data_IF_326483802941
#
_entry.id   IF_326483802941
#
_cell.length_a   1.000
_cell.length_b   1.000
_cell.length_c   1.000
_cell.angle_alpha   90.00
_cell.angle_beta   90.00
_cell.angle_gamma   90.00
#
_symmetry.space_group_name_H-M   'P 1'
#
loop_
_entity.id
_entity.type
_entity.pdbx_description
1 polymer ?
#
# COMPACT_ATOMS: atom_id res chain seq x y z
N UNK A 1 -12.24 3.42 -18.02
CA UNK A 1 -10.62 3.86 -18.06
C UNK A 1 -10.33 4.06 -16.87
N UNK A 2 -9.23 2.82 -16.03
CA UNK A 2 -8.79 3.20 -14.91
C UNK A 2 -7.70 4.29 -14.84
N UNK A 3 -8.16 5.00 -13.99
CA UNK A 3 -6.95 6.34 -13.45
C UNK A 3 -6.16 5.54 -12.38
N UNK A 4 -4.66 5.84 -13.33
CA UNK A 4 -3.72 5.70 -12.03
C UNK A 4 -3.41 6.31 -11.18
N UNK A 5 -2.66 5.58 -9.85
CA UNK A 5 -2.45 6.41 -8.70
C UNK A 5 -1.69 6.77 -8.90
N UNK A 6 -1.26 8.92 -8.58
CA UNK A 6 -0.56 9.73 -9.31
C UNK A 6 0.50 10.16 -7.44
N UNK A 7 -0.41 10.55 -6.39
CA UNK A 7 -0.32 10.91 -5.48
C UNK A 7 -0.42 9.83 -3.92
N UNK A 8 0.36 10.57 -2.90
CA UNK A 8 -0.28 10.19 -2.17
C UNK A 8 -1.62 9.85 -1.01
N UNK A 9 -2.26 11.17 -1.64
CA UNK A 9 -3.56 10.94 -1.18
C UNK A 9 -4.14 10.36 -1.67
N UNK A 10 -4.43 9.80 -2.78
CA UNK A 10 -5.21 8.85 -3.87
C UNK A 10 -4.80 7.49 -3.39
N UNK A 11 -3.48 6.96 -3.01
CA UNK A 11 -3.19 5.91 -2.27
C UNK A 11 -4.10 5.61 -1.21
N UNK A 12 -4.03 6.84 -0.48
CA UNK A 12 -5.17 6.64 0.67
C UNK A 12 -6.46 6.50 0.02
N UNK A 13 -6.97 7.20 -0.69
CA UNK A 13 -8.10 7.00 -1.18
C UNK A 13 -8.81 5.62 -1.25
N UNK A 14 -7.32 5.41 -2.15
CA UNK A 14 -8.12 3.60 -2.89
C UNK A 14 -7.87 3.00 -1.91
N UNK A 15 -7.60 3.06 -0.39
CA UNK A 15 -6.93 1.70 0.43
C UNK A 15 -8.26 2.24 1.15
N UNK A 16 -8.65 3.11 1.51
CA UNK A 16 -10.36 3.63 2.27
C UNK A 16 -11.45 3.47 1.65
N UNK A 17 -11.39 3.53 0.11
CA UNK A 17 -12.40 2.81 -0.39
C UNK A 17 -12.75 1.48 -0.67
N UNK A 18 -12.13 0.77 -0.20
CA UNK A 18 -12.19 -0.73 -0.12
C UNK A 18 -12.72 -1.34 1.31
N UNK A 19 -12.95 -0.01 1.82
CA UNK A 19 -13.31 -0.74 3.49
C UNK A 19 -15.04 -0.48 2.85
N UNK A 20 -15.75 0.47 1.94
CA UNK A 20 -17.01 0.36 1.13
C UNK A 20 -17.18 -0.31 0.62
N UNK A 21 -16.16 -1.05 -0.21
CA UNK A 21 -16.46 -2.76 -1.03
C UNK A 21 -16.82 -3.69 -0.42
N UNK A 22 -17.89 -4.77 -0.90
CA UNK A 22 -17.64 -5.84 -0.61
C UNK A 22 -15.85 -6.95 -1.39
N UNK A 23 -15.68 -6.73 -0.66
CA UNK A 23 -13.95 -7.34 -0.53
C UNK A 23 -14.27 -8.47 0.57
N UNK A 24 -13.11 -9.16 0.25
CA UNK A 24 -13.08 -10.58 0.91
C UNK A 24 -12.03 -9.70 2.35
N UNK A 25 -11.75 -10.36 3.57
CA UNK A 25 -11.16 -10.25 4.34
C UNK A 25 -9.82 -9.85 4.23
N UNK A 26 -9.01 -11.16 3.45
CA UNK A 26 -7.64 -11.13 3.18
C UNK A 26 -7.21 -9.66 2.32
N UNK A 27 -8.68 -9.39 1.59
CA UNK A 27 -7.98 -8.16 0.91
C UNK A 27 -8.34 -6.58 2.38
N UNK A 28 -9.29 -7.16 2.84
CA UNK A 28 -9.43 -5.69 3.87
C UNK A 28 -8.38 -5.88 4.68
N UNK A 29 -7.58 -6.69 5.41
CA UNK A 29 -6.37 -6.94 5.99
C UNK A 29 -5.33 -6.42 5.24
N UNK A 30 -4.81 -6.99 4.07
CA UNK A 30 -3.54 -6.11 3.46
C UNK A 30 -3.88 -4.70 3.05
N UNK A 31 -5.01 -4.57 3.13
CA UNK A 31 -5.30 -3.27 2.87
C UNK A 31 -5.19 -2.40 3.71
N UNK A 32 -5.49 -2.46 5.37
CA UNK A 32 -4.92 -2.13 6.61
C UNK A 32 -3.52 -1.85 6.68
N UNK A 33 -3.17 -3.32 6.50
CA UNK A 33 -1.91 -3.50 6.70
C UNK A 33 -1.11 -2.40 6.13
N UNK A 34 -0.94 -2.82 4.82
CA UNK A 34 -0.13 -1.31 3.90
C UNK A 34 -0.56 0.19 4.45
N UNK A 35 -1.96 0.29 4.59
CA UNK A 35 -1.99 1.64 4.77
C UNK A 35 -1.05 2.32 5.93
N UNK A 36 -0.90 1.62 6.63
CA UNK A 36 0.09 1.64 7.74
C UNK A 36 1.58 1.97 7.66
N UNK A 37 1.71 1.00 6.95
CA UNK A 37 3.23 0.81 6.37
C UNK A 37 3.36 2.20 5.56
N UNK A 38 2.65 2.78 4.54
CA UNK A 38 2.86 3.73 3.58
C UNK A 38 2.58 4.98 4.58
N UNK A 39 1.86 4.82 5.09
CA UNK A 39 1.95 6.40 6.01
C UNK A 39 3.07 6.73 6.96
N UNK A 40 3.73 5.45 7.23
CA UNK A 40 5.17 5.48 8.18
C UNK A 40 6.24 5.62 7.25
N UNK A 41 6.38 5.13 5.45
CA UNK A 41 6.70 5.47 4.42
C UNK A 41 6.95 7.37 4.14
N UNK A 42 5.36 7.73 3.87
CA UNK A 42 5.20 8.92 3.49
C UNK A 42 5.50 10.08 4.51
N UNK A 43 5.77 9.94 5.96
CA UNK A 43 6.03 10.55 7.28
C UNK A 43 7.42 11.09 6.69
N UNK A 44 8.41 10.40 6.47
CA UNK A 44 9.78 10.55 6.06
C UNK A 44 9.77 11.60 5.08
N UNK A 45 8.87 12.11 3.85
CA UNK A 45 9.27 12.71 2.97
C UNK A 45 8.41 13.52 2.92
N UNK A 46 7.27 14.40 4.05
CA UNK A 46 6.72 15.18 4.19
C UNK A 46 5.31 15.10 4.14
N UNK A 47 4.45 15.36 3.05
CA UNK A 47 2.89 15.21 3.31
C UNK A 47 2.33 14.15 2.22
N UNK A 48 1.12 14.42 1.92
CA UNK A 48 0.35 13.68 1.56
C UNK A 48 0.37 14.38 0.13
N UNK A 49 0.29 15.43 -0.05
CA UNK A 49 0.23 15.98 -1.07
C UNK A 49 1.13 15.66 -2.37
N UNK A 50 1.89 15.13 -1.68
CA UNK A 50 3.25 14.87 -2.42
C UNK A 50 2.94 14.07 -3.75
N UNK A 51 3.30 14.16 -4.65
CA UNK A 51 3.24 12.86 -5.83
C UNK A 51 3.52 11.64 -5.03
N UNK A 52 3.62 10.89 -5.83
CA UNK A 52 4.36 9.10 -5.67
C UNK A 52 5.94 9.27 -6.22
N UNK A 53 6.35 8.89 -5.58
CA UNK A 53 7.90 8.53 -5.97
C UNK A 53 8.62 7.08 -6.22
N UNK A 54 9.66 6.99 -6.76
CA UNK A 54 10.17 5.33 -7.36
C UNK A 54 10.74 5.30 -5.07
N UNK A 55 11.34 6.75 -4.30
CA UNK A 55 11.56 6.41 -3.14
C UNK A 55 10.59 6.28 -1.94
N UNK A 56 9.21 6.63 -2.14
CA UNK A 56 8.35 6.48 -1.34
C UNK A 56 7.75 4.74 -1.33
N UNK A 57 7.73 3.87 -2.75
CA UNK A 57 7.46 2.72 -3.33
C UNK A 57 8.85 2.26 -2.73
N UNK A 58 10.56 2.32 -2.59
CA UNK A 58 11.13 1.90 -2.55
C UNK A 58 11.36 1.58 -0.67
N UNK A 59 10.61 1.97 0.07
CA UNK A 59 10.53 2.67 1.22
C UNK A 59 9.71 1.62 1.76
N UNK A 60 8.37 1.61 1.34
CA UNK A 60 7.30 0.79 1.49
C UNK A 60 7.91 -0.95 1.45
N UNK A 61 8.44 -0.94 0.48
CA UNK A 61 9.06 -2.25 0.04
C UNK A 61 10.05 -2.66 1.11
N UNK A 62 10.79 -2.19 1.22
CA UNK A 62 12.09 -2.29 2.34
C UNK A 62 11.40 -2.81 4.10
N UNK A 63 10.49 -1.98 4.47
CA UNK A 63 9.52 -2.36 4.88
C UNK A 63 9.03 -3.53 5.27
N UNK A 64 8.47 -3.72 4.13
CA UNK A 64 7.69 -5.03 4.02
C UNK A 64 8.34 -6.48 4.09
N UNK A 65 9.89 -5.97 3.74
CA UNK A 65 10.92 -7.20 3.90
C UNK A 65 11.09 -7.35 5.35
N UNK A 66 10.79 -5.97 5.79
CA UNK A 66 11.14 -5.98 7.60
C UNK A 66 10.48 -6.62 7.99
N UNK A 67 9.04 -6.88 7.77
CA UNK A 67 7.97 -7.16 8.36
C UNK A 67 7.81 -8.65 8.19
N UNK A 68 8.19 -9.31 7.07
CA UNK A 68 7.98 -10.58 6.97
C UNK A 68 8.65 -11.41 8.07
N UNK A 69 9.16 -11.21 8.94
CA UNK A 69 9.56 -11.68 10.01
C UNK A 69 8.36 -11.68 11.29
N UNK A 70 7.44 -10.91 11.35
CA UNK A 70 6.04 -10.43 11.96
C UNK A 70 5.11 -11.53 11.82
N UNK A 71 5.15 -11.75 9.89
CA UNK A 71 3.51 -12.01 10.10
C UNK A 71 3.97 -13.52 9.49
N UNK A 72 3.04 -14.66 9.89
CA UNK A 72 2.87 -15.65 9.20
C UNK A 72 2.94 -16.10 7.61
N UNK A 73 3.56 -17.02 7.24
CA UNK A 73 3.78 -17.48 5.87
C UNK A 73 2.28 -16.84 5.33
N UNK A 74 1.36 -17.53 5.54
CA UNK A 74 -0.14 -17.41 4.77
C UNK A 74 -0.13 -15.50 4.61
N UNK A 75 -0.25 -14.34 5.95
CA UNK A 75 -0.70 -13.39 6.21
C UNK A 75 0.73 -12.48 5.19
N UNK A 76 2.18 -13.06 5.20
CA UNK A 76 2.73 -12.49 3.96
C UNK A 76 2.70 -12.52 2.87
N UNK A 77 2.18 -13.78 2.34
CA UNK A 77 2.41 -13.65 0.30
C UNK A 77 0.72 -12.80 0.78
N UNK A 78 -0.27 -12.78 1.46
CA UNK A 78 -1.29 -11.77 1.24
C UNK A 78 -1.10 -10.66 1.49
N UNK A 79 -0.30 -10.34 2.11
CA UNK A 79 -0.01 -8.70 2.39
C UNK A 79 1.18 -8.32 0.71
N UNK A 80 1.99 -9.29 0.58
CA UNK A 80 2.93 -9.24 -0.65
C UNK A 80 2.17 -9.21 -2.14
N UNK A 81 0.90 -10.32 -2.27
CA UNK A 81 0.56 -9.99 -3.59
C UNK A 81 0.09 -8.71 -3.87
N UNK A 82 -0.95 -8.04 -2.38
CA UNK A 82 -1.50 -7.09 -2.24
C UNK A 82 -0.65 -5.61 -2.58
N UNK A 83 0.35 -5.23 -2.30
CA UNK A 83 1.00 -4.83 -2.79
C UNK A 83 1.81 -4.92 -4.13
N UNK A 84 1.65 -6.09 -4.74
CA UNK A 84 2.25 -6.17 -5.64
C UNK A 84 1.38 -5.48 -6.81
N UNK A 85 0.20 -5.97 -6.97
CA UNK A 85 -0.97 -5.34 -7.75
C UNK A 85 -1.25 -3.75 -7.52
N UNK A 86 -1.19 -3.68 -6.00
CA UNK A 86 -1.53 -2.18 -5.86
C UNK A 86 -0.34 -1.01 -6.41
N UNK A 87 1.07 -1.96 -6.66
CA UNK A 87 2.25 -1.07 -7.12
C UNK A 87 2.14 -0.90 -9.23
N UNK A 88 1.43 -2.19 -9.40
CA UNK A 88 0.40 -1.70 -10.97
C UNK A 88 -0.53 -0.91 -11.01
N UNK A 89 -1.04 0.24 -10.01
CA UNK A 89 -2.28 0.41 -10.35
C UNK A 89 -1.14 2.11 -9.64
N UNK A 90 0.04 2.00 -9.58
CA UNK A 90 0.54 3.37 -8.73
C UNK A 90 1.51 4.21 -10.15
N UNK A 91 1.87 3.14 -11.15
CA UNK A 91 3.09 3.44 -11.78
C UNK A 91 2.59 3.07 -13.15
N UNK A 92 2.53 3.72 -14.35
CA UNK A 92 2.25 3.22 -15.43
C UNK A 92 2.46 4.83 -16.65
#
# INVERSE_FOLDING_TARGET
MTKNLQTVAEVYQHLDSLFDQDVDSDTLFASGYLRGLFSSAVSQFSDEKQALSADIIQEVSDKLVSAKKELSPQDNAIVQNFWVILQQKMIN
#
